data_IF_807488081599
#
_entry.id   IF_807488081599
#
_cell.length_a   1.000
_cell.length_b   1.000
_cell.length_c   1.000
_cell.angle_alpha   90.00
_cell.angle_beta   90.00
_cell.angle_gamma   90.00
#
_symmetry.space_group_name_H-M   'P 1'
#
loop_
_entity.id
_entity.type
_entity.pdbx_description
1 polymer ?
#
# COMPACT_ATOMS: atom_id res chain seq x y z
N UNK A 1 -13.51 2.61 -5.29
CA UNK A 1 -13.98 3.69 -5.71
C UNK A 1 -13.32 4.62 -6.72
N UNK A 2 -13.91 5.29 -7.48
CA UNK A 2 -13.06 6.04 -8.67
C UNK A 2 -13.84 7.64 -7.68
N UNK A 3 -12.66 8.45 -7.86
CA UNK A 3 -13.05 9.58 -7.25
C UNK A 3 -12.51 10.56 -8.01
N UNK A 4 -13.11 11.22 -8.91
CA UNK A 4 -13.02 12.80 -10.14
C UNK A 4 -12.80 14.09 -9.53
N UNK A 5 -12.03 14.33 -9.09
CA UNK A 5 -11.86 15.76 -9.32
C UNK A 5 -11.41 16.28 -10.00
N UNK A 6 -12.29 17.36 -10.39
CA UNK A 6 -11.77 18.62 -11.96
C UNK A 6 -11.33 19.27 -11.15
N UNK A 7 -10.02 20.12 -11.38
CA UNK A 7 -9.51 21.44 -11.36
C UNK A 7 -8.75 21.97 -12.63
N UNK A 8 -10.03 22.83 -13.30
CA UNK A 8 -9.85 23.26 -14.31
C UNK A 8 -9.33 21.88 -15.40
N UNK A 9 -9.03 22.22 -16.28
CA UNK A 9 -8.49 21.49 -17.66
C UNK A 9 -7.74 19.66 -16.75
N UNK A 10 -7.25 19.80 -15.98
CA UNK A 10 -7.29 18.44 -15.36
C UNK A 10 -8.07 17.53 -14.95
N UNK A 11 -7.83 16.12 -14.86
CA UNK A 11 -9.15 15.51 -14.34
C UNK A 11 -8.26 14.43 -13.51
N UNK A 12 -7.75 14.18 -12.18
CA UNK A 12 -7.49 13.94 -11.73
C UNK A 12 -7.96 12.41 -11.00
N UNK A 13 -7.84 11.09 -11.37
CA UNK A 13 -8.00 10.41 -11.08
C UNK A 13 -7.50 9.64 -9.74
N UNK A 14 -8.00 9.37 -8.54
CA UNK A 14 -7.80 8.83 -7.59
C UNK A 14 -8.52 7.92 -7.37
N UNK A 15 -7.92 6.81 -7.98
CA UNK A 15 -8.06 5.12 -7.27
C UNK A 15 -8.04 4.56 -6.15
N UNK A 16 -9.27 4.81 -5.47
CA UNK A 16 -9.16 3.70 -4.09
C UNK A 16 -9.52 2.46 -4.34
N UNK A 17 -8.44 1.25 -3.96
CA UNK A 17 -8.68 0.24 -4.06
C UNK A 17 -9.24 -0.21 -2.42
N UNK A 18 -10.99 -0.42 -2.11
CA UNK A 18 -11.32 -0.55 -1.04
C UNK A 18 -11.57 -2.15 -1.47
N UNK A 19 -11.15 -2.95 -1.09
CA UNK A 19 -11.40 -4.42 -0.98
C UNK A 19 -12.99 -4.52 -0.07
N UNK A 20 -13.88 -5.13 -0.93
CA UNK A 20 -15.43 -5.42 -1.03
C UNK A 20 -15.81 -5.95 0.35
N UNK A 21 -17.15 -5.49 0.33
CA UNK A 21 -18.73 -5.71 1.11
C UNK A 21 -18.94 -5.43 2.22
N UNK A 22 -17.90 -4.32 3.08
CA UNK A 22 -18.65 -3.90 4.30
C UNK A 22 -19.03 -2.31 4.59
N UNK A 23 -18.43 -1.63 3.58
CA UNK A 23 -18.33 -0.39 4.08
C UNK A 23 -19.59 0.65 3.86
N UNK A 24 -20.12 0.51 5.13
CA UNK A 24 -21.05 1.64 5.08
C UNK A 24 -20.60 2.86 5.94
N UNK A 25 -19.89 3.53 4.82
CA UNK A 25 -19.76 4.80 5.17
C UNK A 25 -19.65 5.90 3.61
N UNK A 26 -20.90 5.95 3.25
CA UNK A 26 -21.19 7.01 2.37
C UNK A 26 -20.96 8.72 2.86
N UNK A 27 -20.69 8.21 4.22
CA UNK A 27 -20.75 10.00 4.68
C UNK A 27 -18.95 10.66 4.75
N UNK A 28 -18.11 9.24 5.27
CA UNK A 28 -17.04 9.43 5.38
C UNK A 28 -16.21 9.94 3.76
N UNK A 29 -16.90 9.44 2.73
CA UNK A 29 -16.44 9.69 0.94
C UNK A 29 -17.17 11.16 0.89
N UNK A 30 -18.41 11.34 1.54
CA UNK A 30 -18.04 13.15 1.15
C UNK A 30 -17.62 14.06 2.24
N UNK A 31 -16.87 13.71 3.34
CA UNK A 31 -16.18 14.48 4.16
C UNK A 31 -14.25 14.45 3.14
N UNK A 32 -14.57 13.45 2.98
CA UNK A 32 -13.04 13.50 2.07
C UNK A 32 -13.19 14.44 0.94
N UNK A 33 -14.18 14.20 0.31
CA UNK A 33 -14.50 14.62 -0.89
C UNK A 33 -14.15 16.03 -0.69
N UNK A 34 -15.48 16.77 0.37
CA UNK A 34 -15.52 17.63 0.64
C UNK A 34 -13.95 18.63 1.42
N UNK A 35 -13.27 17.87 1.90
CA UNK A 35 -12.01 18.48 2.77
C UNK A 35 -10.67 18.68 1.11
N UNK A 36 -10.67 17.61 0.32
CA UNK A 36 -10.52 17.64 -0.49
C UNK A 36 -10.52 19.46 -1.74
N UNK A 37 -11.73 18.89 -1.69
CA UNK A 37 -12.19 20.04 -2.64
C UNK A 37 -12.16 21.87 -1.92
N UNK A 38 -12.10 21.96 -0.75
CA UNK A 38 -11.81 23.17 0.61
C UNK A 38 -10.08 23.11 0.22
N UNK A 39 -9.15 22.20 0.06
CA UNK A 39 -7.64 22.13 0.47
C UNK A 39 -7.47 22.61 -1.32
N UNK A 40 -7.96 22.30 -1.98
CA UNK A 40 -7.71 23.29 -3.98
C UNK A 40 -8.09 24.72 -3.77
N UNK A 41 -9.44 24.92 -3.28
CA UNK A 41 -9.74 25.88 -3.79
C UNK A 41 -9.11 27.25 -2.26
N UNK A 42 -7.96 26.29 -1.32
CA UNK A 42 -6.73 27.76 -0.76
C UNK A 42 -5.31 27.61 -1.05
N UNK A 43 -5.72 26.54 -2.19
CA UNK A 43 -4.10 26.76 -2.81
C UNK A 43 -4.00 26.99 -4.75
N UNK A 44 -4.83 28.10 -4.88
CA UNK A 44 -4.79 28.59 -5.91
C UNK A 44 -4.39 29.13 -6.19
N UNK A 45 -2.73 29.02 -5.86
CA UNK A 45 -1.48 29.82 -6.41
C UNK A 45 -0.30 29.10 -6.95
N UNK A 46 -0.65 27.95 -6.76
CA UNK A 46 0.72 27.19 -7.25
C UNK A 46 -0.05 25.76 -7.79
N UNK A 47 -0.10 25.26 -8.68
CA UNK A 47 -0.57 24.01 -9.21
C UNK A 47 0.40 22.61 -8.90
N UNK A 48 1.63 23.31 -9.00
CA UNK A 48 2.99 21.96 -9.24
C UNK A 48 2.91 21.70 -7.27
N UNK A 49 2.21 22.50 -6.37
CA UNK A 49 2.86 22.41 -5.09
C UNK A 49 1.19 21.54 -4.51
N UNK A 50 0.58 22.25 -5.33
CA UNK A 50 -1.16 21.51 -4.86
C UNK A 50 -0.87 20.17 -5.39
N UNK A 51 -0.73 19.60 -6.36
CA UNK A 51 -0.24 18.41 -6.57
C UNK A 51 0.31 17.41 -6.05
N UNK A 52 1.79 18.01 -5.70
CA UNK A 52 2.59 17.34 -4.90
C UNK A 52 1.92 17.12 -3.27
N UNK A 53 1.32 18.08 -2.86
CA UNK A 53 0.21 18.13 -1.63
C UNK A 53 -0.78 16.66 -1.17
N UNK A 54 -1.44 17.00 -2.40
CA UNK A 54 -2.77 16.08 -2.83
C UNK A 54 -2.35 14.44 -3.08
N UNK A 55 -0.87 14.35 -3.82
CA UNK A 55 -0.49 13.35 -3.65
C UNK A 55 -0.20 12.56 -2.53
N UNK A 56 0.61 13.11 -1.55
CA UNK A 56 0.97 13.39 -0.13
C UNK A 56 -0.01 12.91 0.57
N UNK A 57 -1.29 13.53 0.47
CA UNK A 57 -2.48 13.03 1.13
C UNK A 57 -3.48 11.89 0.64
N UNK A 58 -3.46 11.89 -0.29
CA UNK A 58 -4.12 10.51 -0.69
C UNK A 58 -2.98 9.22 -0.49
N UNK A 59 -1.01 9.25 -0.64
CA UNK A 59 -0.56 8.31 0.09
C UNK A 59 -1.23 8.10 1.79
N UNK A 60 -1.64 9.45 2.75
CA UNK A 60 -1.72 9.39 3.99
C UNK A 60 -2.78 8.35 3.99
N UNK A 61 -3.58 8.80 3.40
CA UNK A 61 -5.15 8.29 2.89
C UNK A 61 -5.29 6.98 3.25
N UNK A 62 -4.41 6.01 2.19
CA UNK A 62 -4.23 4.99 1.76
C UNK A 62 -3.65 4.12 2.78
N UNK A 63 -2.45 4.46 3.84
CA UNK A 63 -2.22 3.94 4.82
C UNK A 63 -2.52 3.89 5.87
N UNK A 64 -3.81 4.61 6.13
CA UNK A 64 -5.04 4.39 7.12
C UNK A 64 -6.16 3.32 7.11
N UNK A 65 -6.26 3.01 5.75
CA UNK A 65 -7.49 2.09 5.52
C UNK A 65 -6.65 0.86 5.03
N UNK A 66 -5.79 0.44 4.88
CA UNK A 66 -4.75 -0.58 4.29
C UNK A 66 -3.43 -1.20 4.52
N UNK A 67 -2.85 -1.78 4.89
CA UNK A 67 -2.00 -2.07 4.93
C UNK A 67 -1.25 -3.88 5.34
N UNK A 68 -1.03 -4.10 4.23
CA UNK A 68 -0.93 -5.61 3.85
C UNK A 68 0.78 -6.14 4.25
N UNK A 69 1.11 -7.08 4.67
CA UNK A 69 2.31 -7.29 5.01
C UNK A 69 2.67 -8.68 4.15
N UNK A 70 3.91 -8.27 3.69
CA UNK A 70 4.58 -9.74 2.92
C UNK A 70 4.55 -10.56 3.80
N UNK A 71 4.78 -11.78 2.88
CA UNK A 71 5.34 -13.23 4.02
C UNK A 71 6.68 -12.81 4.39
N UNK A 72 7.20 -12.56 5.62
CA UNK A 72 8.27 -12.67 6.45
C UNK A 72 9.28 -13.85 6.32
N UNK A 73 10.84 -13.57 5.94
CA UNK A 73 11.63 -14.67 6.24
C UNK A 73 11.91 -15.96 5.00
N UNK A 74 11.63 -15.05 3.67
CA UNK A 74 11.54 -15.59 2.52
C UNK A 74 12.74 -14.70 1.45
N UNK A 75 13.71 -15.36 1.25
CA UNK A 75 14.40 -14.90 -0.34
C UNK A 75 14.87 -15.13 -0.87
N UNK A 76 14.15 -14.75 -2.19
CA UNK A 76 13.49 -15.17 -3.41
C UNK A 76 14.44 -15.62 -4.73
N UNK A 77 15.02 -16.86 -4.81
CA UNK A 77 16.27 -16.42 -5.68
C UNK A 77 15.89 -16.20 -6.73
N UNK A 78 16.49 -15.18 -7.50
CA UNK A 78 16.30 -14.48 -8.91
C UNK A 78 16.94 -14.98 -10.05
N UNK A 79 18.30 -15.96 -9.96
CA UNK A 79 19.04 -16.43 -10.75
C UNK A 79 18.47 -18.15 -11.32
N UNK A 80 17.39 -18.64 -11.40
CA UNK A 80 16.70 -19.28 -11.53
C UNK A 80 15.75 -19.30 -13.29
N UNK A 81 16.29 -18.24 -13.78
CA UNK A 81 15.48 -18.00 -14.76
C UNK A 81 16.09 -18.25 -16.25
N UNK A 82 16.44 -19.39 -16.22
CA UNK A 82 17.27 -19.96 -18.18
C UNK A 82 16.72 -20.44 -18.57
N UNK A 83 17.23 -19.58 -19.57
CA UNK A 83 16.61 -18.90 -21.22
C UNK A 83 15.27 -20.01 -21.79
N UNK A 84 15.40 -20.71 -21.89
CA UNK A 84 14.99 -21.91 -22.25
C UNK A 84 14.21 -23.11 -21.48
N UNK A 85 13.58 -22.89 -20.12
CA UNK A 85 12.65 -23.34 -19.74
C UNK A 85 11.67 -22.32 -18.74
N UNK A 86 11.38 -21.53 -19.40
CA UNK A 86 9.82 -20.88 -18.86
C UNK A 86 8.06 -21.96 -18.75
N UNK A 87 8.74 -23.44 -18.40
CA UNK A 87 7.51 -24.68 -18.70
C UNK A 87 7.36 -24.14 -16.77
N UNK A 88 5.93 -24.72 -17.21
CA UNK A 88 4.90 -24.67 -15.36
C UNK A 88 5.73 -25.84 -14.68
N UNK A 89 6.94 -26.48 -15.05
CA UNK A 89 7.97 -27.17 -13.92
C UNK A 89 8.70 -26.33 -13.19
N UNK A 90 9.44 -25.44 -13.99
CA UNK A 90 10.00 -24.33 -13.15
C UNK A 90 9.48 -23.34 -12.04
N UNK A 91 8.25 -22.83 -12.07
CA UNK A 91 7.46 -22.77 -11.15
C UNK A 91 7.60 -23.50 -9.63
N UNK A 92 6.97 -24.84 -10.30
CA UNK A 92 7.04 -25.96 -8.88
C UNK A 92 8.30 -25.80 -7.84
N UNK A 93 9.44 -25.00 -8.47
CA UNK A 93 10.84 -25.30 -7.69
C UNK A 93 10.65 -24.11 -6.81
N UNK A 94 10.19 -22.99 -7.26
CA UNK A 94 9.92 -21.83 -6.24
C UNK A 94 9.22 -22.26 -5.03
N UNK A 95 9.70 -21.72 -4.23
CA UNK A 95 8.65 -21.99 -2.86
C UNK A 95 7.31 -20.76 -3.27
N UNK A 96 6.01 -21.56 -2.80
CA UNK A 96 4.98 -20.88 -3.05
C UNK A 96 4.87 -19.75 -2.79
N UNK A 97 5.64 -18.65 -1.97
CA UNK A 97 5.57 -17.24 -1.69
C UNK A 97 6.24 -17.38 -2.17
N UNK A 98 7.16 -17.16 -3.11
CA UNK A 98 7.87 -16.59 -4.06
C UNK A 98 7.11 -16.38 -5.70
N UNK A 99 6.60 -15.10 -5.91
CA UNK A 99 6.29 -15.00 -7.45
C UNK A 99 6.95 -13.72 -7.90
N UNK A 100 8.44 -14.52 -8.24
CA UNK A 100 8.97 -13.84 -8.96
C UNK A 100 8.43 -12.76 -10.41
N UNK A 101 8.80 -11.80 -10.60
CA UNK A 101 7.90 -10.71 -11.72
C UNK A 101 9.52 -11.41 -12.90
N UNK A 102 8.89 -12.07 -13.97
CA UNK A 102 9.85 -12.00 -14.97
C UNK A 102 10.22 -11.13 -16.24
N UNK A 103 11.32 -10.81 -16.24
CA UNK A 103 11.61 -9.09 -16.76
C UNK A 103 11.83 -10.06 -18.92
N UNK A 104 11.64 -8.83 -19.58
CA UNK A 104 11.69 -9.20 -21.04
C UNK A 104 12.89 -9.22 -21.34
N UNK A 105 13.36 -9.81 -22.08
CA UNK A 105 15.08 -9.92 -22.98
C UNK A 105 15.13 -8.61 -23.96
N UNK A 106 13.91 -7.49 -24.10
CA UNK A 106 14.03 -6.00 -24.95
C UNK A 106 13.54 -5.69 -23.76
N UNK A 107 13.69 -5.73 -22.91
CA UNK A 107 13.38 -4.33 -21.49
C UNK A 107 14.19 -3.62 -21.72
N UNK A 108 13.65 -2.21 -22.36
CA UNK A 108 14.51 -0.65 -22.50
C UNK A 108 15.17 -0.49 -20.96
N UNK A 109 15.25 -1.06 -20.19
CA UNK A 109 15.87 -0.68 -18.64
C UNK A 109 16.51 -1.82 -18.25
N UNK A 110 16.01 -2.87 -17.82
CA UNK A 110 16.51 -3.70 -17.48
C UNK A 110 17.31 -4.83 -18.16
N UNK A 111 16.83 -4.93 -19.83
CA UNK A 111 17.82 -5.73 -20.75
C UNK A 111 19.14 -5.85 -20.98
N UNK A 112 19.27 -3.92 -20.85
CA UNK A 112 20.84 -4.24 -20.86
C UNK A 112 21.44 -4.45 -18.97
N UNK A 113 21.47 -4.55 -18.20
CA UNK A 113 21.76 -4.69 -17.30
C UNK A 113 21.77 -6.17 -16.58
N UNK A 114 20.90 -7.46 -17.89
CA UNK A 114 21.00 -8.63 -17.53
C UNK A 114 19.90 -9.11 -16.68
N UNK A 115 18.97 -8.08 -16.41
CA UNK A 115 18.12 -8.54 -15.06
C UNK A 115 16.97 -9.24 -16.25
N UNK A 116 16.65 -10.22 -14.97
CA UNK A 116 16.02 -11.35 -15.85
C UNK A 116 14.61 -11.31 -15.05
N UNK A 117 14.76 -11.15 -14.00
CA UNK A 117 13.65 -10.99 -12.72
C UNK A 117 13.54 -9.78 -11.99
N UNK A 118 12.61 -9.80 -11.44
CA UNK A 118 12.71 -8.73 -10.18
C UNK A 118 12.25 -9.76 -8.86
N UNK A 119 12.04 -9.32 -7.26
CA UNK A 119 12.06 -10.13 -6.67
C UNK A 119 11.14 -9.73 -5.99
N UNK A 120 9.83 -10.85 -5.98
CA UNK A 120 8.35 -10.12 -5.34
C UNK A 120 8.27 -11.61 -4.61
N UNK A 121 7.49 -11.28 -3.26
CA UNK A 121 6.83 -11.81 -2.21
C UNK A 121 5.61 -11.75 -2.16
N UNK A 122 4.79 -12.59 -1.68
CA UNK A 122 2.88 -12.90 -2.09
C UNK A 122 3.08 -12.04 -0.47
N UNK A 123 2.02 -11.75 -0.07
CA UNK A 123 1.32 -11.20 0.64
C UNK A 123 1.05 -12.42 1.70
N UNK A 124 0.86 -11.66 3.09
CA UNK A 124 0.60 -13.51 4.05
C UNK A 124 -0.68 -13.48 3.88
N UNK A 125 -0.48 -14.75 4.02
CA UNK A 125 -2.16 -15.18 4.48
C UNK A 125 -3.21 -15.02 5.47
N UNK A 126 -4.22 -14.85 5.24
CA UNK A 126 -5.06 -14.34 6.54
C UNK A 126 -5.63 -15.46 6.93
N UNK A 127 -5.43 -15.73 8.23
CA UNK A 127 -5.71 -17.09 9.31
C UNK A 127 -7.40 -17.07 9.14
N UNK A 128 -7.93 -18.18 8.62
CA UNK A 128 -9.49 -18.08 8.83
C UNK A 128 -9.73 -18.70 10.19
N UNK A 129 -10.87 -18.20 10.05
CA UNK A 129 -11.65 -18.50 11.83
C UNK A 129 -12.04 -19.95 11.62
N UNK A 130 -11.49 -20.17 13.06
CA UNK A 130 -11.04 -21.72 13.34
C UNK A 130 -10.22 -22.51 12.65
N UNK A 131 -9.49 -21.89 12.02
CA UNK A 131 -8.07 -21.87 11.10
C UNK A 131 -8.44 -23.36 10.42
N UNK A 132 -9.63 -23.34 9.93
CA UNK A 132 -10.32 -24.09 8.71
C UNK A 132 -9.36 -23.63 6.99
N UNK A 133 -9.59 -24.94 6.38
CA UNK A 133 -8.81 -24.58 5.22
C UNK A 133 -9.69 -23.97 3.88
N UNK A 134 -8.87 -23.36 3.18
CA UNK A 134 -9.84 -23.01 2.18
C UNK A 134 -9.50 -21.71 1.17
N UNK A 135 -9.75 -21.23 0.42
CA UNK A 135 -8.95 -19.92 -0.44
C UNK A 135 -8.56 -19.10 0.38
N UNK A 136 -7.04 -18.92 0.03
CA UNK A 136 -6.44 -17.55 0.42
C UNK A 136 -6.97 -15.92 0.46
N UNK A 137 -7.40 -15.58 1.65
CA UNK A 137 -7.58 -13.94 1.80
C UNK A 137 -6.04 -13.40 2.73
N UNK A 138 -6.49 -12.22 2.45
CA UNK A 138 -5.15 -11.02 2.85
C UNK A 138 -5.55 -10.63 3.85
N UNK A 139 -4.91 -10.54 5.16
CA UNK A 139 -5.04 -9.91 6.24
C UNK A 139 -4.39 -8.02 5.69
N UNK A 140 -5.46 -7.27 6.54
CA UNK A 140 -4.61 -5.54 6.64
C UNK A 140 -4.42 -5.48 8.02
N UNK A 141 -3.22 -5.08 8.32
CA UNK A 141 -3.25 -4.93 9.88
C UNK A 141 -3.49 -3.69 10.88
N UNK A 142 -4.31 -2.81 9.76
CA UNK A 142 -4.32 -1.66 10.33
C UNK A 142 -6.11 -1.22 10.40
N UNK A 143 -6.57 -0.61 10.78
CA UNK A 143 -8.07 -0.50 11.30
C UNK A 143 -8.89 0.12 9.76
N UNK A 144 -10.30 -0.77 9.29
CA UNK A 144 -10.94 0.01 8.25
C UNK A 144 -11.42 1.28 9.01
N UNK A 145 -11.05 2.30 9.82
CA UNK A 145 -11.70 3.50 10.34
C UNK A 145 -10.87 4.56 9.86
N UNK A 146 -10.86 5.77 9.82
CA UNK A 146 -10.21 7.12 9.43
C UNK A 146 -10.12 7.73 11.25
N UNK A 147 -9.58 6.93 11.99
CA UNK A 147 -8.78 7.28 13.63
C UNK A 147 -7.53 7.48 13.61
N UNK A 148 -6.99 8.41 12.95
CA UNK A 148 -5.67 8.63 13.36
C UNK A 148 -4.43 7.57 13.00
N UNK A 149 -4.70 6.15 13.05
CA UNK A 149 -4.15 5.17 13.33
C UNK A 149 -2.59 4.78 12.50
N UNK A 150 -2.03 6.21 11.39
CA UNK A 150 -1.19 6.27 10.97
C UNK A 150 -0.10 7.25 11.83
N UNK A 151 -0.80 7.96 12.82
CA UNK A 151 0.05 8.79 13.86
C UNK A 151 -0.10 8.16 15.24
N UNK A 152 -1.05 7.45 15.39
CA UNK A 152 -1.19 6.54 16.58
C UNK A 152 -1.07 5.10 16.74
N UNK A 153 -0.85 4.32 15.91
CA UNK A 153 -0.44 3.12 15.66
C UNK A 153 -1.51 2.37 15.76
N UNK A 154 -1.95 1.31 15.12
CA UNK A 154 -2.53 0.43 15.32
C UNK A 154 -2.76 -0.62 16.05
N UNK A 155 -1.48 -0.95 16.70
CA UNK A 155 -0.96 -1.61 17.63
C UNK A 155 -0.55 -1.25 19.04
N UNK A 156 -1.57 -1.88 20.33
CA UNK A 156 -1.35 -1.33 21.31
C UNK A 156 0.37 -1.42 21.70
N UNK A 157 1.15 -2.08 21.64
CA UNK A 157 2.16 -2.21 22.03
C UNK A 157 2.95 -0.99 20.85
N UNK A 158 2.80 -0.69 19.94
CA UNK A 158 3.92 0.59 19.63
C UNK A 158 2.86 1.42 19.20
N UNK A 159 1.66 1.90 19.76
CA UNK A 159 1.10 2.88 20.43
C UNK A 159 1.78 3.15 21.80
N UNK A 160 2.39 2.78 22.18
CA UNK A 160 2.71 3.05 24.19
C UNK A 160 4.45 3.15 23.72
N UNK A 161 4.67 2.83 22.72
CA UNK A 161 6.21 3.26 22.32
C UNK A 161 6.20 4.69 21.69
N UNK A 162 5.26 4.74 21.29
CA UNK A 162 5.60 6.42 20.51
C UNK A 162 4.87 7.22 21.90
N UNK A 163 4.32 7.21 22.70
CA UNK A 163 3.81 7.83 23.87
C UNK A 163 4.89 7.97 25.13
N UNK A 164 4.90 9.36 25.55
CA UNK A 164 5.53 10.09 26.64
C UNK A 164 4.71 10.05 27.47
N UNK A 165 4.12 9.01 28.70
CA UNK A 165 3.07 9.68 29.66
C UNK A 165 3.21 10.41 30.29
N UNK A 166 4.63 10.86 31.08
CA UNK A 166 4.56 12.23 31.70
C UNK A 166 3.82 13.41 31.33
N UNK A 167 3.22 13.71 30.28
CA UNK A 167 2.86 15.17 29.87
C UNK A 167 1.41 14.75 28.77
N UNK A 168 1.31 13.46 28.48
CA UNK A 168 0.81 13.00 27.15
C UNK A 168 1.28 13.57 25.78
N UNK A 169 2.29 13.54 25.27
CA UNK A 169 3.16 13.67 24.50
C UNK A 169 3.16 12.70 23.72
N UNK A 170 3.65 12.69 22.05
CA UNK A 170 4.40 11.90 21.30
C UNK A 170 5.89 12.00 21.44
N UNK A 171 7.09 11.14 21.39
CA UNK A 171 8.03 10.64 21.04
C UNK A 171 8.47 11.80 20.04
N UNK A 172 9.34 12.66 20.68
CA UNK A 172 9.74 13.45 19.34
C UNK A 172 11.83 13.17 18.99
N UNK A 173 12.00 12.73 18.19
CA UNK A 173 13.63 12.84 18.12
C UNK A 173 13.90 13.95 17.32
N UNK A 174 14.57 14.90 18.31
CA UNK A 174 15.21 16.11 18.10
C UNK A 174 16.45 15.56 16.44
N UNK A 175 16.36 16.61 15.11
CA UNK A 175 17.39 16.46 14.41
C UNK A 175 18.76 16.35 15.02
N UNK A 176 19.13 15.85 14.71
CA UNK A 176 20.92 15.68 14.77
C UNK A 176 21.79 17.36 14.40
#
# INVERSE_FOLDING_TARGET
MKLLVSLGQQSLDFYYCVTSEHFRHKILIKVIERLVIKMASLYQRNLVSLGAALLCLDQIVKRVFDSQNMVRNYKCKTDLIDKDKMSKAVLALYHPECLPIAVNLRDNFYGPLGVRCLEFLRSGPAPKEGCEFGPREQLSQVTSYLDASMVYSSNAMHSDSLRIFRNVTLFFRPPI
#
